data_IF_709321703035
#
_entry.id   IF_709321703035
#
_cell.length_a   1.000
_cell.length_b   1.000
_cell.length_c   1.000
_cell.angle_alpha   90.00
_cell.angle_beta   90.00
_cell.angle_gamma   90.00
#
_symmetry.space_group_name_H-M   'P 1'
#
loop_
_entity.id
_entity.type
_entity.pdbx_description
1 polymer ?
#
# COMPACT_ATOMS: atom_id res chain seq x y z
N UNK A 1 31.25 -9.88 -0.02
CA UNK A 1 31.05 -8.82 -0.08
C UNK A 1 32.21 -7.76 0.40
N UNK A 2 32.28 -7.34 1.71
CA UNK A 2 32.66 -6.67 2.46
C UNK A 2 34.16 -6.22 2.25
N UNK A 3 34.58 -7.22 1.90
CA UNK A 3 36.03 -7.21 1.15
C UNK A 3 36.45 -6.84 0.08
N UNK A 4 35.32 -6.41 -0.98
CA UNK A 4 35.58 -5.91 -2.57
C UNK A 4 35.53 -4.55 -2.45
N UNK A 5 36.71 -3.73 -3.06
CA UNK A 5 36.30 -2.69 -3.75
C UNK A 5 35.25 -2.45 -4.08
N UNK A 6 34.58 -1.48 -4.13
CA UNK A 6 33.86 -0.69 -4.99
C UNK A 6 34.54 -0.10 -6.42
N UNK A 7 34.63 -0.52 -7.33
CA UNK A 7 34.80 0.25 -8.32
C UNK A 7 34.21 -0.18 -9.80
N UNK A 8 34.56 0.05 -11.00
CA UNK A 8 33.61 0.03 -12.23
C UNK A 8 33.80 -1.57 -12.87
N UNK A 9 35.08 -1.79 -12.49
CA UNK A 9 35.69 -3.47 -12.77
C UNK A 9 34.79 -4.46 -11.95
N UNK A 10 34.81 -4.38 -10.78
CA UNK A 10 34.27 -5.27 -9.79
C UNK A 10 32.54 -5.13 -9.32
N UNK A 11 31.55 -3.92 -10.16
CA UNK A 11 30.66 -3.76 -10.15
C UNK A 11 29.55 -4.85 -10.80
N UNK A 12 30.10 -5.48 -11.38
CA UNK A 12 29.16 -6.58 -12.32
C UNK A 12 29.47 -7.83 -11.06
N UNK A 13 30.48 -8.24 -10.95
CA UNK A 13 30.61 -8.95 -9.73
C UNK A 13 30.16 -8.78 -8.63
N UNK A 14 30.00 -7.29 -7.76
CA UNK A 14 29.13 -7.22 -6.51
C UNK A 14 27.43 -7.28 -7.39
N UNK A 15 26.97 -7.29 -8.08
CA UNK A 15 25.81 -7.56 -8.99
C UNK A 15 25.31 -8.55 -8.71
N UNK A 16 26.36 -9.56 -9.16
CA UNK A 16 25.83 -11.17 -9.19
C UNK A 16 25.82 -11.49 -7.47
N UNK A 17 26.76 -11.14 -6.61
CA UNK A 17 26.83 -11.67 -5.58
C UNK A 17 25.47 -10.81 -4.44
N UNK A 18 25.21 -9.43 -4.98
CA UNK A 18 23.55 -9.20 -3.93
C UNK A 18 22.87 -10.22 -4.59
N UNK A 19 22.42 -10.57 -6.06
CA UNK A 19 21.46 -11.72 -6.24
C UNK A 19 21.71 -12.56 -6.10
N UNK A 20 22.41 -13.35 -5.35
CA UNK A 20 22.57 -14.28 -4.66
C UNK A 20 22.45 -14.07 -3.26
N UNK A 21 22.78 -13.55 -2.96
CA UNK A 21 22.39 -12.87 -1.15
C UNK A 21 20.74 -12.78 -1.22
N UNK A 22 20.37 -11.99 -2.10
CA UNK A 22 18.74 -11.88 -2.52
C UNK A 22 18.17 -12.93 -2.00
N UNK A 23 18.44 -13.92 -3.03
CA UNK A 23 17.83 -15.35 -3.40
C UNK A 23 18.21 -16.32 -2.00
N UNK A 24 19.33 -16.19 -2.03
CA UNK A 24 19.75 -17.13 -0.02
C UNK A 24 18.78 -16.61 0.71
N UNK A 25 18.09 -15.30 1.08
CA UNK A 25 17.38 -14.38 2.15
C UNK A 25 16.36 -14.95 1.72
N UNK A 26 15.66 -14.82 0.78
CA UNK A 26 14.66 -15.40 0.19
C UNK A 26 13.88 -16.58 0.63
N UNK A 27 15.04 -18.05 0.25
CA UNK A 27 14.99 -18.85 0.69
C UNK A 27 14.80 -19.26 1.73
N UNK A 28 15.73 -18.55 3.14
CA UNK A 28 15.28 -18.33 4.29
C UNK A 28 14.32 -17.88 4.65
N UNK A 29 13.79 -17.01 4.24
CA UNK A 29 12.25 -16.44 4.64
C UNK A 29 11.20 -16.49 4.41
N UNK A 30 11.23 -17.64 3.19
CA UNK A 30 10.06 -18.35 2.51
C UNK A 30 10.10 -19.41 3.41
N UNK A 31 8.76 -19.71 4.08
CA UNK A 31 8.59 -21.10 4.39
C UNK A 31 8.62 -22.30 2.97
N UNK A 32 9.55 -23.48 3.58
CA UNK A 32 9.77 -24.13 2.61
C UNK A 32 8.03 -25.38 2.53
N UNK A 33 8.07 -25.13 1.32
CA UNK A 33 6.90 -25.62 0.32
C UNK A 33 7.30 -27.38 0.47
N UNK A 34 7.20 -27.96 1.23
CA UNK A 34 7.56 -29.34 1.81
C UNK A 34 7.41 -29.63 3.14
N UNK A 35 6.10 -29.71 3.56
CA UNK A 35 5.46 -30.98 4.58
C UNK A 35 4.43 -30.28 5.56
N UNK A 36 3.62 -30.72 5.59
CA UNK A 36 2.48 -30.29 6.36
C UNK A 36 2.86 -30.25 8.21
N UNK A 37 3.01 -29.19 8.14
CA UNK A 37 2.07 -28.89 9.61
C UNK A 37 1.44 -27.78 9.20
N UNK A 38 0.22 -28.29 10.50
CA UNK A 38 -1.02 -27.54 10.63
C UNK A 38 -0.57 -25.99 11.32
N UNK A 39 0.35 -25.51 11.95
CA UNK A 39 0.88 -24.65 12.62
C UNK A 39 1.43 -23.25 11.76
N UNK A 40 1.98 -23.51 10.46
CA UNK A 40 2.27 -22.04 10.00
C UNK A 40 0.91 -21.13 9.29
N UNK A 41 -0.16 -21.75 9.38
CA UNK A 41 -1.89 -21.19 9.35
C UNK A 41 -1.86 -20.01 10.02
N UNK A 42 -1.34 -19.90 11.32
CA UNK A 42 -1.73 -19.32 12.48
C UNK A 42 -1.60 -17.63 12.36
N UNK A 43 -0.53 -17.54 11.72
CA UNK A 43 -0.43 -15.52 11.66
C UNK A 43 -0.51 -15.27 11.36
N UNK A 44 -1.77 -14.94 10.75
CA UNK A 44 -2.78 -13.82 9.91
C UNK A 44 -3.45 -12.87 11.14
N UNK A 45 -3.13 -12.07 11.57
CA UNK A 45 -3.71 -11.27 12.67
C UNK A 45 -4.72 -10.60 11.28
N UNK A 46 -5.73 -10.94 11.97
CA UNK A 46 -7.01 -10.23 11.12
C UNK A 46 -7.39 -8.69 10.72
N UNK A 47 -7.09 -8.67 9.91
CA UNK A 47 -7.35 -7.21 9.20
C UNK A 47 -8.85 -6.32 9.64
N UNK A 48 -8.70 -5.51 10.48
CA UNK A 48 -9.94 -4.75 10.83
C UNK A 48 -9.71 -3.22 10.69
N UNK A 49 -10.58 -2.90 10.70
CA UNK A 49 -10.56 -1.15 10.11
C UNK A 49 -10.64 -0.91 9.07
N UNK A 50 -10.24 0.60 8.79
CA UNK A 50 -9.68 1.11 7.46
C UNK A 50 -8.20 1.23 7.33
N UNK A 51 -7.66 0.90 8.28
CA UNK A 51 -6.22 0.88 8.09
C UNK A 51 -5.18 -0.02 9.14
N UNK A 52 -3.81 -0.25 8.77
CA UNK A 52 -3.05 -1.13 9.86
C UNK A 52 -1.47 0.08 9.59
N UNK A 53 -1.18 0.33 11.04
CA UNK A 53 0.10 0.78 11.26
C UNK A 53 0.51 -0.02 11.92
N UNK A 54 2.07 -0.49 11.92
CA UNK A 54 2.70 -1.25 12.26
C UNK A 54 3.87 -0.35 13.77
N UNK A 55 3.86 -0.44 14.86
CA UNK A 55 4.92 0.65 15.84
C UNK A 55 6.19 -0.26 15.79
N UNK A 56 7.28 0.45 15.66
CA UNK A 56 8.74 -0.46 15.14
C UNK A 56 9.53 0.97 16.22
N UNK A 57 10.57 0.29 17.03
CA UNK A 57 11.52 0.86 17.59
C UNK A 57 12.48 -0.11 18.36
N UNK A 58 13.10 0.69 18.84
CA UNK A 58 13.91 0.21 19.80
C UNK A 58 13.23 -0.25 21.43
N UNK A 59 13.85 -0.80 22.45
CA UNK A 59 13.46 -1.03 23.57
C UNK A 59 13.24 0.54 24.58
N UNK A 60 11.87 0.52 25.22
CA UNK A 60 12.25 1.72 25.96
C UNK A 60 12.39 3.03 25.59
N UNK A 61 12.10 3.13 24.35
CA UNK A 61 11.51 4.68 23.42
C UNK A 61 9.86 4.91 23.48
N UNK A 62 9.13 4.08 23.99
CA UNK A 62 8.04 4.62 24.56
C UNK A 62 6.59 4.22 23.56
N UNK A 63 7.07 2.95 22.97
CA UNK A 63 6.05 2.35 21.68
C UNK A 63 4.95 1.99 23.02
N UNK A 64 4.70 0.90 23.65
CA UNK A 64 3.59 0.30 24.36
C UNK A 64 3.05 1.91 25.00
N UNK A 65 3.82 2.59 25.57
CA UNK A 65 2.88 3.60 26.47
C UNK A 65 1.98 4.50 25.18
N UNK A 66 2.82 5.37 23.85
CA UNK A 66 2.23 5.54 22.71
C UNK A 66 0.83 4.95 22.43
N UNK A 67 1.18 3.11 22.14
CA UNK A 67 0.21 2.71 22.33
C UNK A 67 -1.25 3.12 23.27
N UNK A 68 -0.68 2.53 24.42
CA UNK A 68 -1.83 2.90 25.33
C UNK A 68 -2.55 4.09 25.77
N UNK A 69 -1.70 5.10 25.09
CA UNK A 69 -2.61 6.70 24.98
C UNK A 69 -3.57 6.57 23.92
N UNK A 70 -2.68 6.46 22.99
CA UNK A 70 -3.68 6.61 21.51
C UNK A 70 -5.13 5.87 21.53
N UNK A 71 -5.06 4.69 22.25
CA UNK A 71 -6.24 3.50 22.33
C UNK A 71 -6.84 3.56 23.92
N UNK A 72 -6.26 4.36 24.84
CA UNK A 72 -7.11 4.88 25.89
C UNK A 72 -8.69 5.47 25.72
N UNK A 73 -9.05 6.12 24.51
CA UNK A 73 -10.19 6.66 24.94
C UNK A 73 -11.38 5.52 24.20
N UNK A 74 -10.82 4.69 24.29
CA UNK A 74 -12.15 3.17 23.81
C UNK A 74 -11.73 2.14 23.81
N UNK A 75 -11.27 1.60 25.15
CA UNK A 75 -10.89 0.38 24.98
C UNK A 75 -12.18 -0.61 24.49
N UNK A 76 -12.76 -1.10 23.20
CA UNK A 76 -12.73 -2.35 22.83
C UNK A 76 -12.11 -3.07 22.81
N UNK A 77 -11.01 -3.43 24.29
CA UNK A 77 -10.40 -4.63 24.37
C UNK A 77 -11.02 -6.27 23.56
N UNK A 78 -11.39 -5.40 22.06
CA UNK A 78 -11.88 -6.89 21.20
C UNK A 78 -11.11 -7.81 21.98
N UNK A 79 -12.09 -8.79 22.50
CA UNK A 79 -11.52 -10.41 22.69
C UNK A 79 -11.14 -10.85 21.40
N UNK A 80 -9.50 -10.54 21.44
CA UNK A 80 -8.74 -11.05 20.70
C UNK A 80 -8.36 -12.24 20.98
N UNK A 81 -9.24 -13.34 20.89
CA UNK A 81 -8.49 -15.07 21.42
C UNK A 81 -7.22 -15.41 20.31
N UNK A 82 -6.31 -14.43 20.74
CA UNK A 82 -4.95 -15.18 19.41
C UNK A 82 -4.01 -14.92 20.60
N UNK A 83 -3.60 -15.28 21.79
CA UNK A 83 -3.22 -14.63 22.79
C UNK A 83 -1.34 -15.58 22.26
N UNK A 84 -0.70 -15.80 21.31
CA UNK A 84 0.14 -16.79 20.78
C UNK A 84 0.99 -15.78 20.31
N UNK A 85 0.85 -14.57 19.94
CA UNK A 85 1.58 -13.36 19.74
C UNK A 85 2.07 -12.33 20.38
N UNK A 86 3.22 -12.19 20.75
CA UNK A 86 3.51 -10.78 21.52
C UNK A 86 3.15 -9.32 20.67
N UNK A 87 1.97 -9.35 19.76
CA UNK A 87 2.00 -8.14 19.12
C UNK A 87 0.47 -7.53 20.20
N UNK A 88 0.60 -6.46 20.75
CA UNK A 88 -0.67 -5.94 21.40
C UNK A 88 -1.88 -4.97 20.36
N UNK A 89 -2.97 -5.27 19.84
CA UNK A 89 -3.49 -4.46 18.85
C UNK A 89 -4.13 -3.45 19.58
N UNK A 90 -3.94 -2.18 18.86
CA UNK A 90 -5.18 -0.91 19.22
C UNK A 90 -5.72 -0.56 18.25
N UNK A 91 -6.68 -0.19 18.46
CA UNK A 91 -7.61 0.73 17.67
C UNK A 91 -7.97 2.30 18.06
N UNK A 92 -7.22 3.02 16.86
CA UNK A 92 -7.44 4.83 17.00
C UNK A 92 -8.61 4.58 16.28
N UNK A 93 -9.55 5.75 16.55
CA UNK A 93 -10.92 5.96 15.82
C UNK A 93 -10.48 7.84 15.44
N UNK A 94 -10.38 7.80 14.61
CA UNK A 94 -9.84 9.26 13.95
C UNK A 94 -10.90 9.55 12.87
N UNK A 95 -11.33 10.88 12.83
CA UNK A 95 -11.98 11.24 11.22
C UNK A 95 -12.77 10.27 10.71
N UNK A 96 -13.66 9.48 11.97
CA UNK A 96 -14.73 8.49 11.62
C UNK A 96 -14.24 7.00 10.92
N UNK A 97 -12.70 6.86 10.91
CA UNK A 97 -11.98 6.05 10.38
C UNK A 97 -11.20 5.00 11.70
N UNK A 98 -11.37 3.95 11.92
CA UNK A 98 -11.07 2.95 12.31
C UNK A 98 -9.62 2.55 11.72
N UNK A 99 -8.05 2.38 12.80
CA UNK A 99 -7.11 2.62 12.29
C UNK A 99 -6.55 1.67 13.37
N UNK A 100 -5.96 0.40 13.03
CA UNK A 100 -5.50 -0.73 13.71
C UNK A 100 -3.90 -0.66 13.76
N UNK A 101 -3.47 -0.21 14.93
CA UNK A 101 -1.86 -0.12 15.65
C UNK A 101 -1.83 -1.62 16.34
N UNK A 102 -0.07 -1.99 15.64
CA UNK A 102 0.09 -3.42 15.97
C UNK A 102 1.21 -2.71 16.70
N UNK A 103 2.15 -3.18 17.63
CA UNK A 103 3.01 -3.24 18.55
C UNK A 103 3.79 -3.88 18.00
N UNK A 104 5.05 -4.16 17.25
CA UNK A 104 6.08 -4.98 17.18
C UNK A 104 7.11 -4.97 17.84
N UNK A 105 7.06 -6.02 19.05
CA UNK A 105 7.88 -6.17 20.19
C UNK A 105 9.54 -7.10 19.51
N UNK A 106 10.68 -6.26 19.27
CA UNK A 106 11.67 -7.50 18.77
C UNK A 106 11.71 -7.65 17.60
N UNK A 107 11.83 -6.62 16.72
CA UNK A 107 12.74 -6.19 15.24
C UNK A 107 14.11 -6.10 15.13
N UNK A 108 14.67 -6.33 16.40
CA UNK A 108 16.03 -5.63 17.09
C UNK A 108 17.07 -7.04 16.72
N UNK A 109 18.41 -6.87 16.41
CA UNK A 109 18.78 -7.84 16.33
C UNK A 109 18.72 -9.38 15.65
N UNK A 110 18.83 -9.86 14.66
CA UNK A 110 19.14 -11.12 14.01
C UNK A 110 17.67 -11.37 13.16
N UNK A 111 16.69 -10.66 13.20
CA UNK A 111 15.22 -10.69 12.64
C UNK A 111 15.73 -10.95 10.93
N UNK A 112 16.70 -10.83 10.68
CA UNK A 112 16.94 -10.66 8.95
C UNK A 112 17.96 -12.25 9.16
N UNK A 113 18.21 -12.80 9.82
CA UNK A 113 18.63 -13.98 10.02
C UNK A 113 17.78 -14.92 10.15
N UNK A 114 16.31 -15.13 10.24
CA UNK A 114 15.36 -16.06 10.46
C UNK A 114 15.42 -16.91 11.94
N UNK A 115 16.48 -16.05 12.54
CA UNK A 115 15.82 -16.65 13.80
C UNK A 115 14.99 -16.18 14.96
N UNK A 116 14.39 -17.34 15.13
CA UNK A 116 13.32 -17.11 16.31
C UNK A 116 11.71 -16.70 15.06
N UNK A 117 11.25 -16.08 16.33
CA UNK A 117 10.37 -15.22 15.87
C UNK A 117 10.08 -13.67 14.70
N UNK A 118 11.00 -13.54 14.19
CA UNK A 118 11.37 -12.30 13.25
C UNK A 118 11.00 -12.39 12.03
N UNK A 119 10.26 -13.77 11.54
CA UNK A 119 9.84 -13.99 10.76
C UNK A 119 8.25 -13.95 10.62
N UNK A 120 7.96 -13.78 11.94
CA UNK A 120 6.30 -13.41 12.28
C UNK A 120 6.29 -11.90 12.38
N UNK A 121 6.82 -11.24 12.36
CA UNK A 121 7.40 -9.70 12.81
C UNK A 121 7.39 -9.35 11.69
N UNK A 122 7.81 -9.88 10.65
CA UNK A 122 8.36 -10.16 9.06
C UNK A 122 6.91 -9.40 8.81
N UNK A 123 5.79 -10.85 8.73
CA UNK A 123 4.97 -10.90 7.79
C UNK A 123 4.08 -9.80 8.35
N UNK A 124 3.72 -9.36 9.96
CA UNK A 124 2.93 -8.64 10.17
C UNK A 124 3.42 -7.22 9.76
N UNK A 125 4.65 -6.60 9.88
CA UNK A 125 5.44 -5.64 9.24
C UNK A 125 5.00 -5.73 7.86
N UNK A 126 5.07 -6.45 6.65
CA UNK A 126 4.53 -6.33 5.79
C UNK A 126 2.96 -6.50 5.46
N UNK A 127 2.42 -6.80 6.15
CA UNK A 127 0.92 -6.80 5.65
C UNK A 127 0.25 -5.42 6.26
N UNK A 128 1.26 -4.27 7.33
CA UNK A 128 1.07 -2.90 7.48
C UNK A 128 0.90 -2.21 6.49
N UNK A 129 -0.10 -0.73 6.25
CA UNK A 129 -0.20 -0.15 5.31
C UNK A 129 0.78 1.22 5.42
N UNK A 130 1.39 1.62 6.96
CA UNK A 130 2.14 2.28 7.29
C UNK A 130 2.82 1.93 8.54
N UNK A 131 4.43 2.60 8.79
CA UNK A 131 5.02 2.22 9.85
C UNK A 131 5.49 3.49 10.20
N UNK A 132 5.17 3.31 11.63
CA UNK A 132 5.45 4.52 12.62
C UNK A 132 6.98 3.72 13.37
N UNK A 133 8.23 4.40 12.56
CA UNK A 133 9.44 3.76 13.46
C UNK A 133 9.54 5.14 14.77
N UNK A 134 9.45 4.83 15.75
CA UNK A 134 9.49 5.23 17.17
C UNK A 134 11.01 5.45 17.55
N UNK A 135 11.60 6.47 17.94
CA UNK A 135 12.98 6.67 18.43
C UNK A 135 13.25 7.90 19.71
N UNK A 136 13.89 7.36 20.30
CA UNK A 136 14.29 8.19 21.36
C UNK A 136 15.01 9.99 20.92
N UNK A 137 14.19 10.82 21.19
CA UNK A 137 14.67 12.46 20.87
C UNK A 137 16.04 12.58 21.64
N UNK A 138 16.09 12.00 23.24
CA UNK A 138 17.21 12.49 24.03
C UNK A 138 18.08 11.72 23.59
N UNK A 139 18.31 10.34 22.96
CA UNK A 139 19.50 9.66 22.26
C UNK A 139 19.81 10.14 20.83
N UNK A 140 19.13 11.24 20.38
CA UNK A 140 19.54 11.97 19.13
C UNK A 140 20.74 12.98 18.71
N UNK A 141 20.53 14.29 19.79
CA UNK A 141 21.32 14.64 19.90
C UNK A 141 22.82 14.41 20.92
N UNK A 142 23.03 14.13 21.36
CA UNK A 142 24.28 13.74 22.46
C UNK A 142 25.20 12.82 21.72
N UNK A 143 25.29 11.87 21.23
CA UNK A 143 26.02 11.14 20.25
C UNK A 143 25.69 10.94 19.18
N UNK A 144 25.46 11.32 17.90
CA UNK A 144 24.58 10.44 16.58
C UNK A 144 23.73 9.35 16.84
N UNK A 145 24.14 9.05 18.16
CA UNK A 145 23.13 7.30 18.22
C UNK A 145 21.85 7.48 17.66
N UNK A 146 20.78 8.31 17.81
CA UNK A 146 19.56 8.06 17.09
C UNK A 146 19.73 7.60 15.74
N UNK A 147 20.44 8.64 14.67
CA UNK A 147 20.82 8.14 13.52
C UNK A 147 21.22 6.92 13.16
N UNK A 148 21.79 6.59 14.14
CA UNK A 148 22.61 5.48 14.45
C UNK A 148 21.43 4.06 14.00
N UNK A 149 20.65 4.35 15.21
CA UNK A 149 19.55 4.01 15.52
C UNK A 149 18.28 3.28 14.34
N UNK A 150 18.52 4.99 14.11
CA UNK A 150 17.24 5.04 12.51
C UNK A 150 18.14 4.41 11.25
N UNK A 151 19.42 4.03 11.30
CA UNK A 151 19.98 3.32 10.25
C UNK A 151 20.32 1.92 10.11
N UNK A 152 20.14 1.17 11.55
CA UNK A 152 19.82 -0.16 11.64
C UNK A 152 18.91 -0.45 11.51
N UNK A 153 17.88 -0.02 11.91
CA UNK A 153 16.33 -0.55 11.58
C UNK A 153 15.88 -0.22 10.80
N UNK A 154 16.33 0.54 9.41
CA UNK A 154 16.31 0.41 8.50
C UNK A 154 16.87 -0.41 7.15
N UNK A 155 18.06 -0.61 7.62
CA UNK A 155 18.74 -1.82 7.41
C UNK A 155 18.21 -2.98 7.39
N UNK A 156 17.99 -3.39 8.62
CA UNK A 156 16.69 -4.33 9.06
C UNK A 156 15.58 -5.37 8.12
N UNK A 157 14.68 -3.70 8.36
CA UNK A 157 13.34 -3.89 7.41
C UNK A 157 14.17 -3.41 5.74
N UNK A 158 14.83 -3.27 5.91
CA UNK A 158 15.29 -3.24 3.78
C UNK A 158 15.90 -4.84 3.89
N UNK A 159 16.69 -5.70 4.85
CA UNK A 159 16.98 -6.88 4.28
C UNK A 159 16.07 -7.53 4.62
N UNK A 160 15.42 -7.70 5.05
CA UNK A 160 13.84 -8.05 5.10
C UNK A 160 13.04 -8.47 3.87
N UNK A 161 13.27 -6.69 2.98
CA UNK A 161 12.34 -6.72 1.65
C UNK A 161 11.74 -6.06 2.17
N UNK A 162 11.45 -4.93 2.94
CA UNK A 162 10.72 -4.01 2.93
C UNK A 162 11.12 -2.81 2.84
N UNK A 163 10.61 -1.69 2.04
CA UNK A 163 11.31 -0.61 1.42
C UNK A 163 11.05 0.76 1.67
N UNK A 164 11.35 1.75 2.52
CA UNK A 164 10.94 2.57 3.44
C UNK A 164 10.96 4.13 2.56
N UNK A 165 10.08 4.80 2.45
CA UNK A 165 9.77 6.15 1.95
C UNK A 165 10.06 6.05 0.26
N UNK A 166 10.36 4.83 -0.32
CA UNK A 166 10.89 4.64 -1.99
C UNK A 166 9.53 3.86 -2.81
N UNK A 167 9.99 4.29 -3.72
CA UNK A 167 8.48 4.33 -4.82
C UNK A 167 9.39 3.19 -5.82
N UNK A 168 7.90 1.77 -5.93
CA UNK A 168 8.99 0.98 -6.66
C UNK A 168 9.12 1.43 -8.01
N UNK A 169 10.67 0.76 -8.48
CA UNK A 169 11.19 1.00 -9.63
C UNK A 169 10.38 0.88 -11.33
N UNK A 170 10.24 1.52 -12.37
CA UNK A 170 9.81 1.60 -13.23
C UNK A 170 10.21 0.62 -14.43
N UNK A 171 10.09 -0.56 -13.87
CA UNK A 171 10.86 -1.52 -15.00
C UNK A 171 10.02 -2.96 -15.20
N UNK A 172 9.60 -2.86 -16.20
CA UNK A 172 8.87 -4.24 -16.85
C UNK A 172 9.74 -4.83 -17.68
N UNK A 173 8.96 -6.24 -16.64
CA UNK A 173 10.14 -7.53 -17.54
C UNK A 173 9.22 -8.72 -17.31
N UNK A 174 9.06 -9.27 -18.62
CA UNK A 174 8.36 -9.83 -19.42
C UNK A 174 9.05 -11.30 -19.31
N UNK A 175 8.44 -12.72 -19.01
CA UNK A 175 9.60 -13.96 -19.56
C UNK A 175 9.37 -14.27 -21.00
N UNK A 176 10.00 -14.90 -21.78
CA UNK A 176 9.83 -15.30 -23.15
C UNK A 176 10.11 -16.63 -23.20
N UNK A 177 9.54 -17.33 -23.89
CA UNK A 177 9.87 -18.82 -24.31
C UNK A 177 10.95 -19.11 -25.25
N UNK A 178 11.29 -18.31 -26.10
CA UNK A 178 12.60 -18.23 -26.22
C UNK A 178 12.71 -16.94 -26.65
N UNK A 179 13.82 -16.59 -27.73
CA UNK A 179 14.28 -15.38 -28.53
C UNK A 179 15.60 -14.91 -27.43
N UNK A 180 16.09 -15.27 -26.36
CA UNK A 180 16.77 -14.84 -25.50
C UNK A 180 16.75 -13.24 -24.76
N UNK A 181 17.62 -12.69 -24.30
CA UNK A 181 17.38 -11.12 -22.97
C UNK A 181 17.28 -10.39 -24.49
N UNK A 182 16.41 -9.43 -24.15
CA UNK A 182 16.33 -8.18 -24.94
C UNK A 182 16.02 -7.13 -24.12
N UNK A 183 16.87 -6.14 -23.52
CA UNK A 183 17.03 -5.14 -22.68
C UNK A 183 16.91 -4.07 -23.46
N UNK A 184 16.15 -2.96 -22.99
CA UNK A 184 15.69 -1.86 -23.74
C UNK A 184 15.14 -0.80 -22.48
N UNK A 185 15.80 0.61 -23.13
CA UNK A 185 15.76 1.74 -21.92
C UNK A 185 14.83 2.79 -22.75
N UNK A 186 13.64 3.49 -22.23
CA UNK A 186 12.67 4.47 -22.76
C UNK A 186 13.78 5.68 -21.94
N UNK A 187 14.56 5.44 -21.03
CA UNK A 187 15.24 6.65 -20.51
C UNK A 187 16.11 8.13 -21.28
N UNK A 188 15.62 9.00 -21.13
CA UNK A 188 16.50 10.15 -21.80
C UNK A 188 17.84 9.86 -21.23
N UNK A 189 18.86 9.81 -22.13
CA UNK A 189 20.07 9.93 -21.51
C UNK A 189 21.17 8.74 -21.24
N UNK A 190 19.57 7.09 -21.65
CA UNK A 190 20.29 5.92 -20.86
C UNK A 190 20.56 5.57 -19.65
N UNK A 191 20.95 4.52 -19.30
CA UNK A 191 21.12 4.33 -18.14
C UNK A 191 22.74 4.32 -17.32
N UNK A 192 22.56 4.83 -16.43
CA UNK A 192 24.11 5.67 -15.84
C UNK A 192 24.53 4.84 -14.69
N UNK A 193 23.20 4.12 -13.67
CA UNK A 193 23.61 3.72 -12.21
C UNK A 193 23.74 1.92 -12.74
N UNK A 194 23.63 1.47 -13.73
CA UNK A 194 23.73 -0.13 -13.80
C UNK A 194 23.98 -0.05 -15.43
N UNK A 195 25.08 -0.98 -15.39
CA UNK A 195 25.48 -1.66 -16.93
C UNK A 195 25.10 -2.81 -17.51
N UNK A 196 24.98 -2.49 -18.56
CA UNK A 196 24.14 -3.79 -19.40
C UNK A 196 25.13 -5.11 -18.89
N UNK A 197 26.13 -5.40 -18.77
CA UNK A 197 26.98 -6.14 -18.47
C UNK A 197 26.35 -7.15 -17.20
N UNK A 198 25.88 -5.52 -16.36
CA UNK A 198 25.34 -6.42 -15.04
C UNK A 198 24.17 -6.71 -15.19
N UNK A 199 23.47 -6.24 -16.03
CA UNK A 199 21.91 -6.67 -16.00
C UNK A 199 21.81 -7.87 -16.65
N UNK A 200 23.11 -8.59 -17.72
CA UNK A 200 22.89 -10.29 -18.17
C UNK A 200 23.47 -10.97 -17.13
N UNK A 201 24.06 -10.65 -15.97
CA UNK A 201 24.61 -11.39 -14.90
C UNK A 201 23.49 -11.76 -14.32
N UNK A 202 22.83 -10.78 -13.90
CA UNK A 202 21.74 -10.88 -12.89
C UNK A 202 20.30 -11.74 -13.18
N UNK A 203 20.29 -11.39 -14.60
CA UNK A 203 19.66 -11.69 -14.97
C UNK A 203 20.14 -13.81 -15.54
N UNK A 204 21.15 -14.01 -15.53
CA UNK A 204 21.59 -15.17 -15.41
C UNK A 204 21.31 -16.00 -13.92
N UNK A 205 21.68 -15.04 -13.04
CA UNK A 205 21.61 -15.92 -11.97
C UNK A 205 20.24 -16.55 -11.88
N UNK A 206 19.02 -15.58 -12.06
CA UNK A 206 17.73 -15.48 -11.64
C UNK A 206 17.51 -16.79 -12.97
N UNK A 207 18.70 -17.26 -13.70
CA UNK A 207 18.18 -18.36 -14.94
C UNK A 207 16.94 -17.88 -15.42
N UNK A 208 16.85 -16.29 -16.11
CA UNK A 208 16.10 -16.08 -17.19
C UNK A 208 16.38 -15.52 -18.25
N UNK A 209 17.21 -16.92 -19.33
CA UNK A 209 17.64 -16.48 -20.40
C UNK A 209 16.86 -16.28 -21.54
N UNK A 210 14.95 -15.67 -21.64
CA UNK A 210 14.54 -15.30 -22.47
C UNK A 210 13.31 -14.77 -21.99
N UNK A 211 13.50 -13.18 -22.05
CA UNK A 211 13.21 -12.07 -21.51
C UNK A 211 13.12 -10.96 -21.93
N UNK A 212 12.48 -10.18 -22.09
CA UNK A 212 12.25 -8.80 -22.13
C UNK A 212 12.17 -8.22 -20.93
N UNK A 213 13.31 -6.97 -20.89
CA UNK A 213 13.02 -6.17 -19.79
C UNK A 213 13.25 -4.50 -20.12
N UNK A 214 12.16 -4.05 -19.69
CA UNK A 214 12.01 -2.42 -20.60
C UNK A 214 12.14 -1.82 -18.93
N UNK A 215 13.58 -0.58 -19.05
CA UNK A 215 13.43 0.10 -18.42
C UNK A 215 12.99 1.97 -18.46
N UNK A 216 12.11 2.20 -17.56
CA UNK A 216 11.39 3.36 -17.74
C UNK A 216 12.50 4.45 -17.40
N UNK A 217 12.97 4.29 -16.25
CA UNK A 217 13.60 4.90 -15.71
C UNK A 217 14.83 4.57 -14.91
N UNK A 218 16.12 5.21 -14.64
CA UNK A 218 17.40 5.37 -14.80
C UNK A 218 17.70 4.40 -12.98
N UNK A 219 18.12 2.94 -13.44
CA UNK A 219 17.65 2.40 -11.96
C UNK A 219 19.00 1.65 -11.35
N UNK A 220 19.39 1.74 -10.24
CA UNK A 220 20.35 1.14 -9.42
C UNK A 220 20.39 -0.61 -9.88
N UNK A 221 21.34 -1.45 -9.78
CA UNK A 221 21.12 -3.06 -9.28
C UNK A 221 20.37 -3.34 -8.37
N UNK A 222 20.20 -2.56 -7.29
CA UNK A 222 19.65 -3.57 -6.06
C UNK A 222 18.20 -3.50 -6.44
N UNK A 223 17.49 -1.86 -7.00
CA UNK A 223 16.33 -1.82 -7.43
C UNK A 223 15.62 -2.86 -8.61
N UNK A 224 16.58 -3.24 -9.77
CA UNK A 224 16.33 -3.92 -11.17
C UNK A 224 16.29 -5.63 -10.12
N UNK A 225 16.64 -6.24 -9.08
CA UNK A 225 17.06 -6.96 -8.44
C UNK A 225 15.89 -7.02 -7.27
N UNK A 226 15.28 -6.07 -6.47
CA UNK A 226 13.88 -5.95 -5.91
C UNK A 226 12.95 -5.96 -7.03
N UNK A 227 12.70 -5.66 -8.66
CA UNK A 227 11.68 -6.34 -9.29
C UNK A 227 11.83 -7.82 -9.69
N UNK A 228 13.09 -8.47 -9.82
CA UNK A 228 13.31 -9.80 -10.44
C UNK A 228 12.45 -10.74 -9.15
N UNK A 229 13.00 -9.94 -7.59
CA UNK A 229 12.81 -10.69 -6.90
C UNK A 229 10.64 -11.15 -6.03
N UNK A 230 10.19 -10.02 -6.65
CA UNK A 230 8.32 -9.38 -6.42
C UNK A 230 7.98 -9.75 -5.20
N UNK A 231 9.02 -9.70 -4.00
CA UNK A 231 8.27 -9.81 -3.04
C UNK A 231 8.58 -8.82 -2.20
N UNK A 232 9.02 -7.52 -2.67
CA UNK A 232 9.58 -6.65 -2.16
C UNK A 232 8.19 -5.53 -1.77
N UNK A 233 8.07 -5.05 -0.69
CA UNK A 233 6.68 -4.32 0.02
C UNK A 233 7.47 -2.69 -0.12
N UNK A 234 6.86 -2.20 -0.50
CA UNK A 234 6.88 -0.06 -1.15
C UNK A 234 5.95 0.38 0.29
N UNK A 235 6.35 1.10 0.98
CA UNK A 235 5.71 1.27 2.60
C UNK A 235 6.20 2.21 2.84
N UNK A 236 5.05 3.56 3.06
CA UNK A 236 5.39 4.63 3.99
C UNK A 236 5.94 4.42 5.42
N UNK A 237 6.97 5.38 5.54
CA UNK A 237 7.32 5.31 6.79
C UNK A 237 7.57 6.82 7.56
N UNK A 238 6.64 7.00 9.07
CA UNK A 238 6.96 8.13 9.58
C UNK A 238 7.98 8.30 10.76
N UNK A 239 9.04 8.80 10.59
CA UNK A 239 10.06 8.83 11.98
C UNK A 239 9.00 9.93 13.35
N UNK A 240 8.80 9.13 14.31
CA UNK A 240 8.14 9.46 15.66
C UNK A 240 9.62 9.91 16.53
N UNK A 241 9.80 10.92 16.69
CA UNK A 241 10.73 11.15 17.81
C UNK A 241 9.63 11.53 19.26
N UNK A 242 10.27 10.52 20.15
CA UNK A 242 9.20 10.58 21.48
C UNK A 242 10.10 11.31 22.61
N UNK A 243 9.61 11.79 23.39
CA UNK A 243 10.41 12.59 24.82
C UNK A 243 11.11 13.50 24.77
N UNK A 244 10.17 14.11 23.46
CA UNK A 244 11.11 15.75 23.09
C UNK A 244 10.89 16.63 24.44
N UNK A 245 10.02 16.60 25.27
CA UNK A 245 10.36 17.34 26.52
C UNK A 245 11.51 17.71 26.85
N UNK A 246 12.42 16.71 27.12
CA UNK A 246 13.76 16.46 27.62
C UNK A 246 14.31 17.89 26.45
N UNK A 247 14.18 18.22 25.58
CA UNK A 247 15.16 18.82 24.54
C UNK A 247 14.88 19.99 24.52
N UNK A 248 15.72 20.79 24.13
CA UNK A 248 15.67 22.44 23.95
C UNK A 248 14.29 22.74 22.62
N UNK A 249 14.17 24.01 22.39
CA UNK A 249 12.87 24.30 21.51
C UNK A 249 14.25 24.34 19.63
N UNK A 250 14.80 24.66 19.83
CA UNK A 250 15.79 24.87 18.80
C UNK A 250 16.08 23.28 18.28
N UNK A 251 15.97 22.29 19.19
CA UNK A 251 16.48 20.78 18.87
C UNK A 251 15.18 20.34 18.46
N UNK A 252 14.19 20.83 19.22
CA UNK A 252 12.77 20.30 18.57
C UNK A 252 12.14 20.71 17.19
N UNK A 253 12.79 21.99 17.00
CA UNK A 253 12.37 22.41 15.89
C UNK A 253 13.77 21.85 14.58
N UNK A 254 14.74 21.55 14.64
CA UNK A 254 16.08 21.14 14.14
C UNK A 254 15.22 19.67 13.61
N UNK A 255 14.62 18.90 14.55
CA UNK A 255 14.04 17.23 14.19
C UNK A 255 12.78 17.83 13.75
N UNK A 256 12.24 18.28 14.10
CA UNK A 256 10.66 18.38 13.43
C UNK A 256 10.57 19.51 11.68
N UNK A 257 11.70 19.41 11.39
CA UNK A 257 12.09 19.64 10.03
C UNK A 257 12.91 19.10 8.81
N UNK A 258 13.17 17.49 9.60
CA UNK A 258 13.45 16.89 9.10
C UNK A 258 12.34 15.86 8.03
N UNK A 259 12.45 15.28 7.00
CA UNK A 259 11.64 14.69 5.84
C UNK A 259 10.59 13.80 7.17
N UNK A 260 9.40 13.63 6.74
CA UNK A 260 8.52 12.01 7.03
C UNK A 260 8.50 12.61 9.00
N UNK A 261 9.06 13.56 9.57
CA UNK A 261 9.26 13.77 11.04
C UNK A 261 8.51 14.17 12.44
N UNK A 262 8.04 13.49 13.29
CA UNK A 262 6.96 13.94 13.88
C UNK A 262 7.51 13.62 15.35
N UNK A 263 7.51 15.41 16.43
CA UNK A 263 8.01 14.73 17.55
C UNK A 263 6.94 14.92 18.25
N UNK A 264 6.89 13.82 19.40
CA UNK A 264 5.99 13.61 20.41
C UNK A 264 6.29 13.96 21.60
N UNK A 265 6.06 13.81 22.70
CA UNK A 265 6.01 13.60 23.83
C UNK A 265 4.92 12.64 24.66
N UNK A 266 4.92 11.29 24.85
CA UNK A 266 4.41 10.82 25.88
C UNK A 266 3.74 10.86 27.13
N UNK A 267 4.70 11.55 27.64
CA UNK A 267 4.79 12.29 29.42
C UNK A 267 3.67 12.84 29.28
N UNK A 268 4.04 14.09 28.47
CA UNK A 268 3.24 15.35 28.10
C UNK A 268 2.26 15.41 27.27
N UNK A 269 1.69 14.58 26.54
CA UNK A 269 0.36 14.80 25.99
C UNK A 269 0.54 15.55 24.53
N UNK A 270 1.84 15.47 23.96
CA UNK A 270 2.08 16.63 23.27
C UNK A 270 2.58 15.70 21.69
N UNK A 271 1.76 16.99 21.09
CA UNK A 271 1.87 16.36 19.53
C UNK A 271 1.36 15.24 18.74
N UNK A 272 -0.26 14.71 19.69
CA UNK A 272 -0.82 13.53 19.12
C UNK A 272 -1.68 14.23 17.77
N UNK A 273 -2.19 15.42 17.99
CA UNK A 273 -2.85 15.67 16.47
C UNK A 273 -2.41 15.79 15.89
N UNK A 274 -1.28 16.61 15.69
CA UNK A 274 -0.17 16.64 14.13
C UNK A 274 0.32 15.07 14.01
N UNK A 275 0.73 14.06 14.75
CA UNK A 275 0.73 12.45 14.39
C UNK A 275 -0.29 12.43 13.72
N UNK A 276 -1.74 12.23 14.43
CA UNK A 276 -2.58 11.75 13.83
C UNK A 276 -3.23 11.95 12.50
N UNK A 277 -2.90 13.41 11.99
CA UNK A 277 -3.09 14.35 11.12
C UNK A 277 -2.17 13.74 9.97
N UNK A 278 -0.71 13.34 10.74
CA UNK A 278 0.23 12.85 9.74
C UNK A 278 0.11 11.35 8.90
N UNK A 279 -0.31 10.32 9.80
CA UNK A 279 -0.60 9.51 9.99
C UNK A 279 -1.72 8.89 8.83
N UNK A 280 -3.09 9.44 9.21
CA UNK A 280 -4.30 10.08 8.19
C UNK A 280 -3.44 10.42 6.59
N UNK A 281 -2.58 11.24 6.55
CA UNK A 281 -2.17 12.01 4.95
C UNK A 281 -1.02 11.04 4.79
N UNK A 282 -0.55 9.99 5.24
CA UNK A 282 0.60 9.17 4.60
C UNK A 282 -0.22 7.88 4.77
N UNK A 283 -0.94 7.30 4.99
CA UNK A 283 -2.11 6.47 4.44
C UNK A 283 -2.51 6.86 3.72
N UNK A 284 -3.38 7.84 3.24
CA UNK A 284 -3.66 8.87 1.78
C UNK A 284 -5.65 8.07 2.42
N UNK A 285 -5.96 8.47 3.31
CA UNK A 285 -7.03 7.61 3.40
C UNK A 285 -8.16 8.74 2.74
N UNK A 286 -9.12 8.83 2.74
CA UNK A 286 -10.56 9.66 1.74
C UNK A 286 -11.55 9.00 2.71
N UNK A 287 -12.34 9.79 2.79
CA UNK A 287 -13.54 9.61 3.45
C UNK A 287 -14.94 10.30 2.39
N UNK A 288 -15.54 9.28 1.90
CA UNK A 288 -16.92 9.38 1.23
C UNK A 288 -18.26 9.30 1.63
N UNK A 289 -19.03 9.98 1.46
CA UNK A 289 -20.26 10.20 2.20
C UNK A 289 -21.26 9.15 0.97
N UNK A 290 -22.38 8.58 1.61
CA UNK A 290 -23.17 8.10 0.56
C UNK A 290 -24.42 8.65 0.57
N UNK A 291 -25.25 8.72 -0.52
CA UNK A 291 -26.48 9.67 -0.37
C UNK A 291 -27.28 8.41 -1.19
N UNK A 292 -28.56 8.48 -0.40
CA UNK A 292 -29.85 7.57 -1.34
C UNK A 292 -30.36 8.70 -2.16
N UNK A 293 -31.19 8.45 -2.95
CA UNK A 293 -32.11 9.43 -4.14
C UNK A 293 -33.17 10.19 -2.91
N UNK A 294 -33.25 11.15 -3.17
CA UNK A 294 -34.61 11.92 -2.55
C UNK A 294 -33.94 12.28 -1.10
N UNK A 295 -33.13 11.42 -0.47
CA UNK A 295 -32.52 11.86 0.77
C UNK A 295 -31.46 12.73 1.28
N UNK A 296 -31.10 13.11 2.24
CA UNK A 296 -29.56 14.16 2.51
C UNK A 296 -28.11 12.94 2.46
N UNK A 297 -26.95 13.40 1.92
CA UNK A 297 -26.22 12.95 2.71
C UNK A 297 -25.61 12.22 3.99
N UNK A 298 -25.64 10.58 4.16
CA UNK A 298 -25.48 10.48 5.37
C UNK A 298 -23.73 11.10 5.77
N UNK A 299 -23.52 11.99 7.07
CA UNK A 299 -22.40 12.25 7.09
C UNK A 299 -22.09 11.60 8.56
N UNK A 300 -22.72 10.90 9.06
CA UNK A 300 -22.11 9.84 10.31
C UNK A 300 -21.63 8.66 10.06
N UNK A 301 -21.98 8.04 9.03
CA UNK A 301 -20.96 6.87 8.45
C UNK A 301 -20.22 6.79 7.08
N UNK A 302 -19.21 7.61 6.91
CA UNK A 302 -18.71 7.86 6.01
C UNK A 302 -18.11 6.78 5.18
N UNK A 303 -17.32 5.82 3.97
CA UNK A 303 -16.75 4.80 3.41
C UNK A 303 -15.83 5.67 3.21
N UNK A 304 -14.51 4.89 4.38
CA UNK A 304 -12.86 5.20 3.85
C UNK A 304 -12.35 4.48 3.17
N UNK A 305 -11.88 4.91 2.29
CA UNK A 305 -10.90 4.58 0.93
C UNK A 305 -9.27 4.69 1.11
N UNK A 306 -8.65 3.88 0.67
CA UNK A 306 -7.16 4.03 0.47
C UNK A 306 -6.54 3.47 -0.71
N UNK A 307 -5.27 3.98 -0.99
CA UNK A 307 -4.76 3.85 -2.50
C UNK A 307 -4.55 2.02 -2.27
N UNK A 308 -3.88 1.46 -0.75
CA UNK A 308 -3.23 0.56 -0.31
C UNK A 308 -4.37 -0.49 -0.43
N UNK A 309 -5.58 -0.49 -0.16
CA UNK A 309 -6.59 -1.01 -0.13
C UNK A 309 -7.54 -1.16 -1.26
N UNK A 310 -7.16 -1.22 -2.83
CA UNK A 310 -7.76 -1.42 -4.06
C UNK A 310 -7.75 -0.03 -4.51
N UNK A 311 -7.44 0.88 -4.39
CA UNK A 311 -7.38 2.08 -4.62
C UNK A 311 -8.78 3.30 -4.59
N UNK A 312 -8.80 4.71 -4.86
CA UNK A 312 -10.02 5.60 -4.60
C UNK A 312 -10.66 5.90 -5.56
N UNK A 313 -10.94 4.64 -5.85
CA UNK A 313 -12.12 4.82 -7.32
C UNK A 313 -13.72 4.77 -6.94
N UNK A 314 -14.43 5.00 -7.88
CA UNK A 314 -15.81 4.87 -7.69
C UNK A 314 -16.20 3.22 -7.35
N UNK A 315 -15.47 2.52 -8.34
CA UNK A 315 -15.42 0.93 -8.29
C UNK A 315 -15.62 0.58 -6.87
N UNK A 316 -14.21 1.17 -6.05
CA UNK A 316 -14.14 0.63 -4.61
C UNK A 316 -14.94 0.80 -3.74
N UNK A 317 -15.33 1.96 -4.08
CA UNK A 317 -16.63 2.49 -2.89
C UNK A 317 -18.14 1.75 -3.31
N UNK A 318 -18.20 1.41 -4.54
CA UNK A 318 -19.35 0.57 -5.06
C UNK A 318 -19.03 -0.85 -4.22
N UNK A 319 -17.84 -1.57 -4.20
CA UNK A 319 -17.78 -2.22 -4.07
C UNK A 319 -17.54 -2.89 -2.15
N UNK A 320 -16.98 -1.42 -1.25
CA UNK A 320 -17.12 -1.82 -0.26
C UNK A 320 -18.62 -1.25 0.22
N UNK A 321 -19.67 -0.37 -0.66
CA UNK A 321 -21.52 -0.65 0.21
C UNK A 321 -21.54 -2.19 -0.02
N UNK A 322 -21.44 -2.93 -0.70
CA UNK A 322 -21.48 -4.06 -1.71
C UNK A 322 -21.29 -4.97 -2.95
N UNK A 323 -20.74 -6.10 -2.47
CA UNK A 323 -19.98 -6.77 -3.79
C UNK A 323 -20.61 -6.82 -5.00
N UNK A 324 -21.84 -6.80 -5.22
CA UNK A 324 -22.71 -6.46 -6.60
C UNK A 324 -23.00 -5.26 -6.86
N UNK A 325 -22.33 -4.23 -5.90
CA UNK A 325 -22.68 -3.01 -6.58
C UNK A 325 -22.23 -2.22 -7.92
N UNK A 326 -20.97 -2.34 -8.12
CA UNK A 326 -20.43 -2.60 -9.56
C UNK A 326 -21.02 -3.07 -10.48
N UNK A 327 -21.49 -4.21 -10.62
CA UNK A 327 -21.95 -4.98 -12.11
C UNK A 327 -23.23 -4.13 -11.76
N UNK A 328 -24.35 -3.52 -11.25
CA UNK A 328 -25.40 -2.97 -11.58
C UNK A 328 -25.22 -1.44 -11.30
N UNK A 329 -24.50 -1.31 -11.41
CA UNK A 329 -23.99 0.39 -11.50
C UNK A 329 -24.06 0.74 -13.03
N UNK A 330 -25.01 1.48 -13.41
CA UNK A 330 -25.21 2.48 -14.55
C UNK A 330 -24.56 3.76 -14.17
N UNK A 331 -24.45 4.47 -13.31
CA UNK A 331 -23.77 6.09 -13.04
C UNK A 331 -23.45 6.18 -11.78
N UNK A 332 -22.56 7.07 -11.08
CA UNK A 332 -22.81 7.90 -9.87
C UNK A 332 -23.28 9.12 -10.23
N UNK A 333 -23.76 9.79 -9.42
CA UNK A 333 -24.18 11.43 -9.18
C UNK A 333 -22.48 11.77 -7.95
N UNK A 334 -22.01 12.34 -8.40
CA UNK A 334 -20.54 12.65 -7.11
C UNK A 334 -20.72 14.46 -7.25
N UNK A 335 -20.96 14.70 -6.09
CA UNK A 335 -20.50 16.12 -5.53
C UNK A 335 -19.32 15.94 -4.63
N UNK A 336 -18.43 17.18 -4.81
CA UNK A 336 -17.55 17.35 -4.17
C UNK A 336 -16.66 17.96 -4.91
N UNK A 337 -15.13 17.76 -4.44
CA UNK A 337 -13.82 18.69 -5.18
C UNK A 337 -13.31 17.28 -6.29
N UNK A 338 -13.62 16.51 -6.23
CA UNK A 338 -13.41 15.29 -7.32
C UNK A 338 -14.16 16.06 -8.94
N UNK A 339 -15.20 16.52 -8.47
CA UNK A 339 -16.07 16.66 -9.68
C UNK A 339 -15.99 17.84 -10.15
N UNK A 340 -16.02 17.91 -11.23
CA UNK A 340 -16.12 19.35 -11.87
C UNK A 340 -17.04 19.87 -11.96
N UNK A 341 -18.40 19.88 -11.59
CA UNK A 341 -19.56 20.23 -11.43
C UNK A 341 -20.67 19.27 -10.04
N UNK A 342 -21.45 20.07 -9.56
CA UNK A 342 -22.25 19.38 -8.58
C UNK A 342 -23.27 18.66 -9.39
N UNK A 343 -23.07 17.60 -8.87
CA UNK A 343 -23.68 16.08 -9.42
C UNK A 343 -23.42 15.42 -10.74
N UNK A 344 -22.27 15.39 -11.01
CA UNK A 344 -21.20 15.33 -11.98
C UNK A 344 -21.53 13.27 -12.42
N UNK A 345 -21.92 13.05 -13.56
CA UNK A 345 -22.15 12.02 -13.82
C UNK A 345 -20.61 10.98 -13.77
N UNK A 346 -20.61 10.17 -13.24
CA UNK A 346 -19.28 9.42 -13.17
C UNK A 346 -19.22 8.30 -13.11
N UNK A 347 -18.35 7.67 -14.28
CA UNK A 347 -18.48 5.93 -13.96
C UNK A 347 -17.49 5.38 -13.35
N UNK A 348 -17.15 3.97 -13.06
CA UNK A 348 -16.68 3.19 -12.31
C UNK A 348 -15.10 3.36 -12.00
N UNK A 349 -14.26 3.98 -13.03
CA UNK A 349 -13.01 4.50 -12.95
C UNK A 349 -12.80 5.83 -12.42
N UNK A 350 -13.92 6.67 -11.89
CA UNK A 350 -13.73 8.22 -11.36
C UNK A 350 -12.97 7.84 -10.17
N UNK A 351 -11.85 8.56 -9.89
CA UNK A 351 -11.12 8.72 -8.75
C UNK A 351 -11.93 9.94 -7.80
N UNK A 352 -12.04 9.53 -6.40
CA UNK A 352 -12.73 10.42 -5.24
C UNK A 352 -11.92 10.89 -4.69
N UNK A 353 -12.17 12.04 -4.33
CA UNK A 353 -11.52 12.62 -3.23
C UNK A 353 -11.98 12.93 -1.83
N UNK A 354 -11.44 13.56 -0.72
CA UNK A 354 -12.01 13.58 0.39
C UNK A 354 -12.70 14.37 0.41
N UNK A 355 -13.94 13.70 1.30
CA UNK A 355 -15.58 14.72 1.65
C UNK A 355 -16.25 14.46 0.58
N UNK A 356 -15.95 13.75 -0.30
CA UNK A 356 -16.87 13.86 -1.72
C UNK A 356 -18.35 13.01 -1.36
N UNK A 357 -19.58 13.27 -1.60
CA UNK A 357 -20.66 13.23 -1.40
C UNK A 357 -21.18 11.82 -2.73
N UNK A 358 -21.30 10.43 -2.65
CA UNK A 358 -21.59 10.05 -3.92
C UNK A 358 -22.90 9.23 -3.73
N UNK A 359 -23.72 9.36 -4.89
CA UNK A 359 -25.23 8.53 -5.25
C UNK A 359 -24.64 7.78 -6.48
N UNK A 360 -25.07 6.29 -5.67
CA UNK A 360 -25.09 5.26 -6.55
C UNK A 360 -26.42 5.08 -7.50
N UNK A 361 -26.61 5.21 -8.99
CA UNK A 361 -27.91 5.08 -9.51
C UNK A 361 -27.61 3.61 -10.13
N UNK A 362 -28.62 2.91 -9.60
CA UNK A 362 -28.45 0.95 -10.42
C UNK A 362 -29.18 1.13 -11.67
N UNK A 363 -28.98 0.43 -12.61
CA UNK A 363 -29.29 0.18 -13.57
C UNK A 363 -30.44 -0.97 -13.52
N UNK A 364 -31.79 -0.52 -13.95
CA UNK A 364 -32.68 -1.32 -13.62
C UNK A 364 -32.32 -2.60 -14.94
N UNK A 365 -32.36 -4.14 -14.42
CA UNK A 365 -32.37 -5.10 -15.16
C UNK A 365 -33.78 -5.20 -16.72
N UNK A 366 -34.82 -4.37 -16.22
CA UNK A 366 -35.61 -4.01 -17.08
C UNK A 366 -34.96 -3.30 -18.32
N UNK A 367 -34.33 -1.61 -18.12
CA UNK A 367 -33.76 -0.88 -19.26
C UNK A 367 -33.09 -2.03 -20.10
N UNK A 368 -32.32 -3.01 -19.61
CA UNK A 368 -31.48 -3.38 -20.49
C UNK A 368 -32.23 -5.23 -21.01
N UNK A 369 -33.32 -4.78 -20.84
CA UNK A 369 -34.12 -5.76 -21.33
C UNK A 369 -35.12 -5.09 -22.58
N UNK A 370 -35.50 -4.02 -21.85
CA UNK A 370 -35.91 -2.59 -22.98
C UNK A 370 -34.77 -1.90 -24.02
N UNK A 371 -33.55 -2.12 -23.91
CA UNK A 371 -32.90 -1.60 -25.62
C UNK A 371 -32.88 -3.10 -25.79
N UNK A 372 -32.53 -4.30 -25.29
CA UNK A 372 -32.94 -5.66 -26.28
C UNK A 372 -34.46 -5.61 -26.74
N UNK A 373 -35.51 -5.08 -26.57
CA UNK A 373 -36.90 -5.04 -26.93
C UNK A 373 -36.68 -4.02 -27.92
N UNK A 374 -36.17 -2.65 -27.58
CA UNK A 374 -36.11 -1.90 -28.85
C UNK A 374 -35.23 -2.33 -30.47
N UNK A 375 -34.31 -3.38 -29.60
CA UNK A 375 -33.96 -4.00 -31.40
C UNK A 375 -34.11 -5.13 -31.80
N UNK A 376 -35.34 -5.95 -30.99
CA UNK A 376 -36.24 -6.66 -31.28
C UNK A 376 -37.60 -5.92 -32.28
N UNK A 377 -37.75 -4.91 -31.54
CA UNK A 377 -38.99 -4.14 -32.07
C UNK A 377 -38.53 -3.01 -33.25
N UNK A 378 -37.51 -3.11 -33.94
CA UNK A 378 -37.12 -2.99 -35.30
C UNK A 378 -37.81 -3.84 -36.13
N UNK A 379 -37.35 -5.24 -35.57
CA UNK A 379 -37.98 -5.84 -36.60
C UNK A 379 -40.02 -5.94 -36.78
N UNK A 380 -40.38 -4.93 -35.75
CA UNK A 380 -41.97 -5.53 -36.32
C UNK A 380 -42.16 -3.57 -36.13
N UNK A 381 -41.32 -3.40 -37.12
CA UNK A 381 -41.92 -1.72 -37.20
C UNK A 381 -42.60 -1.82 -38.10
N UNK A 382 -44.08 -1.38 -38.14
CA UNK A 382 -45.45 -1.18 -38.79
C UNK A 382 -44.72 -1.07 -40.59
N UNK A 383 -45.04 -1.80 -40.94
CA UNK A 383 -44.95 -1.57 -42.51
C UNK A 383 -44.99 0.19 -42.96
N UNK A 384 -44.14 0.63 -43.72
CA UNK A 384 -44.25 2.05 -43.92
C UNK A 384 -45.67 2.00 -44.95
N UNK A 385 -46.18 3.19 -44.52
CA UNK A 385 -48.16 3.62 -45.36
C UNK A 385 -47.13 3.31 -46.82
N UNK A 386 -46.47 3.19 -47.22
CA UNK A 386 -46.42 2.95 -48.78
C UNK A 386 -46.38 1.36 -48.82
N UNK A 387 -45.94 0.44 -48.14
CA UNK A 387 -46.12 -0.99 -48.14
C UNK A 387 -47.19 -1.53 -47.64
N UNK A 388 -48.27 -1.18 -46.97
CA UNK A 388 -49.35 -1.22 -46.63
C UNK A 388 -50.45 -0.84 -47.64
N UNK A 389 -50.21 0.15 -48.63
CA UNK A 389 -50.83 0.61 -50.10
C UNK A 389 -50.29 -0.78 -50.83
N UNK A 390 -49.15 -1.12 -50.99
CA UNK A 390 -48.96 -2.06 -52.10
C UNK A 390 -49.83 -3.56 -51.61
N UNK A 391 -49.74 -3.94 -50.27
CA UNK A 391 -50.48 -5.21 -49.67
C UNK A 391 -52.02 -5.07 -50.66
N UNK A 392 -52.75 -3.99 -49.69
CA UNK A 392 -54.17 -3.49 -50.16
C UNK A 392 -54.78 -3.93 -52.03
N UNK A 393 -53.58 -3.46 -52.97
CA UNK A 393 -53.75 -3.49 -54.12
C UNK A 393 -53.48 -5.04 -54.79
N UNK A 394 -52.73 -5.76 -54.09
CA UNK A 394 -52.82 -7.48 -54.45
C UNK A 394 -53.75 -7.98 -53.77
N UNK A 395 -54.78 -7.26 -53.05
CA UNK A 395 -55.95 -8.29 -52.54
C UNK A 395 -57.02 -7.75 -53.35
N UNK A 396 -57.00 -7.07 -54.16
CA UNK A 396 -58.25 -6.69 -55.04
C UNK A 396 -57.88 -6.51 -56.78
#
# INVERSE_FOLDING_TARGET
MSRTQKNKATESHLGTLKAKLAKLKRELLEPQKGGGSSEERGFEVNRYGHGRVALIGFPSVGKSTLLSELTSTESEAANYEFTTLTCIPGVIHYNDAKIQLLDLPGIIEGASEGKGRGRQVIAVAKSSDLILMVLDAMKSEAANTTYAHKQILTRELEAVGLRLNQTPPRIYVKKKKSGGVQASDTVPGGLTKIDRKAIMNVLHEYKLNHCEVIFREDCTVDQFIDVLEGNRKYIKCLYVYNKVDALTIEEVDRLSRRPDSICISCTKQLGYDRLLESVWNAMGLVRVYAKKMGEKPDFEEPVVLSEARGGITLNQFAEQLHAELPKQLKYALVWGYSAKHMGQRCGLKHRLMDEDVVQVVKGTAHLDEGIGRFSQSKKDEPARIADRVKKKKLIS
#
